data_IF_866148129105
#
_entry.id   IF_866148129105
#
_cell.length_a   1.000
_cell.length_b   1.000
_cell.length_c   1.000
_cell.angle_alpha   90.00
_cell.angle_beta   90.00
_cell.angle_gamma   90.00
#
_symmetry.space_group_name_H-M   'P 1'
#
loop_
_entity.id
_entity.type
_entity.pdbx_description
1 polymer ?
#
# COMPACT_ATOMS: atom_id res chain seq x y z
N UNK A 1 36.28 -7.07 27.56
CA UNK A 1 35.09 -7.50 26.78
C UNK A 1 34.42 -8.59 27.14
N UNK A 2 34.14 -8.44 28.52
CA UNK A 2 33.36 -9.93 29.22
C UNK A 2 31.64 -9.66 29.97
N UNK A 3 31.22 -8.38 29.81
CA UNK A 3 30.39 -8.41 30.17
C UNK A 3 28.98 -8.45 29.01
N UNK A 4 29.18 -8.81 27.79
CA UNK A 4 28.34 -9.04 26.91
C UNK A 4 27.59 -10.67 26.89
N UNK A 5 28.51 -12.00 27.40
CA UNK A 5 28.04 -12.84 27.51
C UNK A 5 26.93 -13.24 28.15
N UNK A 6 26.74 -12.33 29.69
CA UNK A 6 25.63 -12.66 30.13
C UNK A 6 23.88 -11.83 29.33
N UNK A 7 24.34 -10.98 28.88
CA UNK A 7 23.57 -10.07 27.92
C UNK A 7 22.82 -11.13 26.78
N UNK A 8 23.95 -11.89 26.28
CA UNK A 8 23.50 -12.62 25.30
C UNK A 8 22.42 -13.74 25.70
N UNK A 9 22.63 -14.59 27.10
CA UNK A 9 21.72 -15.59 27.57
C UNK A 9 20.68 -15.05 27.82
N UNK A 10 20.57 -14.25 27.93
CA UNK A 10 19.29 -13.62 28.29
C UNK A 10 17.99 -13.79 27.21
N UNK A 11 18.93 -13.31 26.14
CA UNK A 11 18.02 -13.25 24.50
C UNK A 11 17.66 -14.90 23.93
N UNK A 12 18.02 -15.61 24.64
CA UNK A 12 17.46 -16.83 23.94
C UNK A 12 15.90 -17.46 24.37
N UNK A 13 15.51 -16.92 25.38
CA UNK A 13 13.97 -17.35 25.25
C UNK A 13 12.95 -16.29 23.90
N UNK A 14 13.39 -16.13 23.44
CA UNK A 14 12.42 -15.58 22.16
C UNK A 14 12.82 -16.61 21.10
N UNK A 15 13.45 -17.59 20.84
CA UNK A 15 13.02 -18.49 19.85
C UNK A 15 12.46 -19.34 20.42
N UNK A 16 11.22 -19.66 19.04
CA UNK A 16 10.60 -21.26 19.26
C UNK A 16 11.33 -22.19 18.89
N UNK A 17 12.24 -23.18 19.52
CA UNK A 17 12.70 -24.44 19.06
C UNK A 17 11.98 -24.99 18.24
N UNK A 18 12.38 -25.82 17.24
CA UNK A 18 11.76 -26.67 16.51
C UNK A 18 11.60 -28.13 17.40
N UNK A 19 10.76 -28.09 18.65
CA UNK A 19 10.02 -29.36 19.17
C UNK A 19 9.42 -29.85 17.86
N UNK A 20 9.48 -31.50 18.03
CA UNK A 20 9.33 -32.51 17.09
C UNK A 20 7.12 -32.17 17.97
N UNK A 21 6.95 -32.11 17.30
CA UNK A 21 5.26 -31.66 17.71
C UNK A 21 4.22 -32.91 17.14
N UNK A 22 3.11 -33.82 17.46
CA UNK A 22 2.67 -34.80 16.78
C UNK A 22 2.56 -34.38 15.07
N UNK A 23 3.30 -34.71 14.31
CA UNK A 23 2.75 -34.65 13.07
C UNK A 23 1.39 -34.65 12.40
N UNK A 24 0.52 -33.29 12.83
CA UNK A 24 -0.31 -33.41 11.74
C UNK A 24 1.14 -33.52 10.26
N UNK A 25 1.01 -34.70 9.75
CA UNK A 25 0.82 -34.62 7.91
C UNK A 25 -0.18 -33.58 7.56
N UNK A 26 -0.30 -32.25 7.38
CA UNK A 26 -0.98 -31.45 6.97
C UNK A 26 -1.28 -32.30 5.79
N UNK A 27 -1.91 -33.22 5.93
CA UNK A 27 -3.40 -33.37 4.78
C UNK A 27 -3.08 -32.35 4.23
N UNK A 28 -2.11 -32.10 3.08
CA UNK A 28 -2.11 -30.52 1.89
C UNK A 28 -3.78 -30.95 1.64
N UNK A 29 -4.58 -30.68 1.99
CA UNK A 29 -6.15 -30.61 2.28
C UNK A 29 -6.31 -29.79 1.15
N UNK A 30 -6.44 -30.38 -0.15
CA UNK A 30 -6.59 -29.26 -1.26
C UNK A 30 -8.15 -28.67 -1.21
N UNK A 31 -8.42 -27.69 -0.35
CA UNK A 31 -9.41 -27.02 0.12
C UNK A 31 -9.21 -25.64 0.39
N UNK A 32 -10.33 -25.19 -0.36
CA UNK A 32 -10.65 -23.52 0.05
C UNK A 32 -11.44 -23.05 0.94
N UNK A 33 -11.43 -23.80 2.03
CA UNK A 33 -12.92 -23.50 3.11
C UNK A 33 -12.35 -22.45 3.63
N UNK A 34 -10.95 -21.62 3.94
CA UNK A 34 -10.61 -20.94 4.47
C UNK A 34 -10.93 -19.48 3.83
N UNK A 35 -10.41 -19.33 2.64
CA UNK A 35 -10.71 -18.56 1.67
C UNK A 35 -12.26 -18.09 0.90
N UNK A 36 -12.64 -19.39 1.16
CA UNK A 36 -14.27 -18.87 1.25
C UNK A 36 -14.85 -18.81 2.19
N UNK A 37 -14.42 -19.01 3.19
CA UNK A 37 -14.87 -18.24 4.51
C UNK A 37 -14.72 -16.47 4.66
N UNK A 38 -13.19 -16.59 4.10
CA UNK A 38 -12.66 -15.18 4.06
C UNK A 38 -13.04 -13.51 3.37
N UNK A 39 -13.16 -14.55 2.14
CA UNK A 39 -13.92 -13.40 1.01
C UNK A 39 -15.73 -13.82 0.99
N UNK A 40 -15.99 -14.98 1.19
CA UNK A 40 -17.73 -14.77 2.21
C UNK A 40 -17.90 -13.64 2.80
N UNK A 41 -16.86 -13.36 4.12
CA UNK A 41 -16.79 -12.56 4.99
C UNK A 41 -16.57 -10.81 4.21
N UNK A 42 -15.98 -10.78 2.86
CA UNK A 42 -16.02 -9.75 2.14
C UNK A 42 -17.04 -9.28 1.30
N UNK A 43 -17.78 -10.25 1.52
CA UNK A 43 -19.24 -10.41 0.28
C UNK A 43 -18.96 -10.88 -0.91
N UNK A 44 -17.81 -11.76 -1.52
CA UNK A 44 -17.82 -12.52 -2.34
C UNK A 44 -18.77 -13.42 -2.33
N UNK A 45 -19.49 -13.74 -4.26
CA UNK A 45 -19.99 -15.15 -3.88
C UNK A 45 -19.24 -15.79 -3.60
N UNK A 46 -19.77 -17.43 -3.00
CA UNK A 46 -18.95 -18.65 -2.68
C UNK A 46 -19.28 -19.42 -3.84
N UNK A 47 -19.91 -19.06 -5.21
CA UNK A 47 -19.98 -20.12 -6.56
C UNK A 47 -18.87 -19.61 -7.04
N UNK A 48 -18.14 -18.15 -6.62
CA UNK A 48 -17.09 -17.56 -7.25
C UNK A 48 -15.65 -18.57 -6.89
N UNK A 49 -15.54 -18.79 -6.00
CA UNK A 49 -14.68 -19.17 -4.70
C UNK A 49 -14.87 -21.09 -4.81
N UNK A 50 -13.70 -21.81 -6.07
CA UNK A 50 -13.48 -23.07 -5.87
C UNK A 50 -13.70 -24.05 -4.61
N UNK A 51 -14.06 -24.90 -4.02
CA UNK A 51 -14.15 -25.80 -3.46
C UNK A 51 -12.96 -26.26 -2.82
N UNK A 52 -11.96 -26.45 -3.42
CA UNK A 52 -10.92 -26.86 -3.77
C UNK A 52 -9.61 -26.15 -4.53
N UNK A 53 -8.47 -26.99 -4.32
CA UNK A 53 -7.18 -25.78 -5.29
C UNK A 53 -7.48 -26.83 -6.58
N UNK A 54 -6.82 -25.43 -7.27
CA UNK A 54 -7.48 -25.26 -8.95
C UNK A 54 -5.93 -25.32 -9.79
N UNK A 55 -5.69 -25.22 -10.89
CA UNK A 55 -4.48 -24.80 -11.04
C UNK A 55 -4.53 -23.46 -11.09
N UNK A 56 -3.34 -22.37 -11.51
CA UNK A 56 -3.55 -20.97 -11.72
C UNK A 56 -3.13 -20.55 -12.74
N UNK A 57 -3.52 -21.19 -13.86
CA UNK A 57 -2.41 -20.63 -15.07
C UNK A 57 -3.42 -19.94 -15.90
N UNK A 58 -4.68 -19.87 -15.10
CA UNK A 58 -5.90 -18.62 -15.75
C UNK A 58 -5.50 -17.11 -14.91
N UNK A 59 -4.93 -17.16 -13.83
CA UNK A 59 -4.28 -15.55 -13.06
C UNK A 59 -3.42 -14.86 -14.04
N UNK A 60 -3.31 -13.77 -13.11
CA UNK A 60 -2.40 -12.98 -14.17
C UNK A 60 -1.46 -11.89 -13.34
N UNK A 61 -2.03 -12.02 -11.84
CA UNK A 61 -1.15 -11.42 -11.25
C UNK A 61 -0.71 -12.03 -10.32
N UNK A 62 -1.48 -12.58 -9.70
CA UNK A 62 -1.25 -14.03 -8.55
C UNK A 62 -0.37 -14.99 -9.47
N UNK A 63 0.42 -16.06 -9.31
CA UNK A 63 1.28 -16.56 -9.18
C UNK A 63 0.78 -18.10 -9.50
N UNK A 64 0.96 -18.46 -10.89
CA UNK A 64 0.45 -19.51 -11.71
C UNK A 64 0.48 -20.91 -11.00
N UNK A 65 0.44 -21.19 -9.70
CA UNK A 65 0.60 -22.40 -9.06
C UNK A 65 -0.89 -23.03 -8.85
N UNK A 66 -0.92 -23.53 -7.63
CA UNK A 66 -2.29 -24.00 -7.33
C UNK A 66 -2.74 -22.60 -6.63
N UNK A 67 -3.80 -22.80 -6.68
CA UNK A 67 -4.95 -21.44 -5.73
C UNK A 67 -6.20 -21.85 -5.46
N UNK A 68 -6.80 -20.41 -4.47
CA UNK A 68 -8.33 -20.94 -4.39
C UNK A 68 -8.55 -19.49 -4.93
N UNK A 69 -8.33 -19.06 -6.13
CA UNK A 69 -8.51 -17.55 -7.02
C UNK A 69 -8.91 -18.24 -8.06
N UNK A 70 -10.33 -17.76 -8.46
CA UNK A 70 -10.72 -18.15 -10.10
C UNK A 70 -10.31 -16.35 -10.53
N UNK A 71 -10.23 -16.32 -12.25
CA UNK A 71 -10.01 -15.17 -13.09
C UNK A 71 -10.74 -13.86 -12.39
N UNK A 72 -12.41 -14.49 -12.13
CA UNK A 72 -12.63 -13.42 -11.67
C UNK A 72 -13.08 -12.95 -10.20
N UNK A 73 -12.36 -13.57 -9.40
CA UNK A 73 -12.50 -13.17 -8.07
C UNK A 73 -10.86 -12.71 -7.92
N UNK A 74 -9.72 -12.86 -8.70
CA UNK A 74 -8.53 -12.37 -8.86
C UNK A 74 -8.70 -10.59 -9.44
N UNK A 75 -9.77 -10.71 -10.41
CA UNK A 75 -9.88 -9.62 -11.04
C UNK A 75 -10.65 -8.34 -9.86
N UNK A 76 -11.62 -8.87 -9.52
CA UNK A 76 -12.40 -7.90 -7.94
C UNK A 76 -11.54 -7.76 -7.15
N UNK A 77 -10.82 -8.98 -6.54
CA UNK A 77 -9.51 -7.99 -5.65
C UNK A 77 -8.20 -7.34 -6.05
N UNK A 78 -7.96 -7.11 -7.30
CA UNK A 78 -7.32 -6.21 -7.58
C UNK A 78 -8.25 -4.95 -7.81
N UNK A 79 -9.32 -4.56 -7.89
CA UNK A 79 -9.95 -3.43 -8.10
C UNK A 79 -10.02 -2.98 -6.93
N UNK A 80 -10.67 -4.17 -5.71
CA UNK A 80 -10.75 -3.59 -4.38
C UNK A 80 -9.44 -3.07 -3.64
N UNK A 81 -8.24 -3.52 -4.00
CA UNK A 81 -7.17 -3.18 -3.50
C UNK A 81 -6.66 -2.29 -4.14
N UNK A 82 -6.72 -2.15 -5.31
CA UNK A 82 -6.28 -0.33 -6.06
C UNK A 82 -7.08 0.41 -5.18
N UNK A 83 -8.63 0.11 -5.18
CA UNK A 83 -9.51 1.60 -4.62
C UNK A 83 -8.83 1.47 -3.19
N UNK A 84 -8.39 0.39 -2.46
CA UNK A 84 -8.18 0.70 -0.98
C UNK A 84 -7.08 1.03 -0.89
N UNK A 85 -5.93 0.73 -1.84
CA UNK A 85 -4.33 1.40 -1.58
C UNK A 85 -4.50 3.02 -1.80
N UNK A 86 -5.17 3.50 -3.04
CA UNK A 86 -5.90 5.01 -3.95
C UNK A 86 -6.33 5.47 -2.69
N UNK A 87 -6.99 5.46 -1.55
CA UNK A 87 -7.75 6.04 -0.55
C UNK A 87 -6.19 6.08 0.42
N UNK A 88 -6.02 5.12 1.10
CA UNK A 88 -4.83 5.14 1.74
C UNK A 88 -3.76 6.37 1.30
N UNK A 89 -3.20 6.32 0.00
CA UNK A 89 -2.25 7.36 -0.19
C UNK A 89 -2.74 8.73 -0.50
N UNK A 90 -4.17 8.75 -0.48
CA UNK A 90 -5.53 10.09 -0.77
C UNK A 90 -5.21 10.96 0.89
N UNK A 91 -5.58 9.87 1.89
CA UNK A 91 -5.83 9.99 3.13
C UNK A 91 -4.57 10.86 3.76
N UNK A 92 -3.31 9.75 3.56
CA UNK A 92 -1.96 10.13 3.92
C UNK A 92 -1.19 11.44 3.72
N UNK A 93 -1.51 11.49 2.20
CA UNK A 93 -1.64 12.93 1.63
C UNK A 93 -2.13 14.07 1.84
N UNK A 94 -3.39 13.81 2.05
CA UNK A 94 -3.98 14.95 2.17
C UNK A 94 -4.05 16.12 3.08
N UNK A 95 -3.45 16.30 3.71
CA UNK A 95 -2.74 17.35 5.20
C UNK A 95 -1.63 18.09 4.31
N UNK A 96 -0.48 17.51 3.37
CA UNK A 96 0.29 18.44 2.81
C UNK A 96 -0.28 18.63 1.83
N UNK A 97 -0.91 18.19 1.03
CA UNK A 97 -1.53 19.06 -0.69
C UNK A 97 -2.82 20.35 0.26
N UNK A 98 -3.37 20.01 0.89
CA UNK A 98 -4.14 20.81 1.60
C UNK A 98 -3.11 22.25 2.29
N UNK A 99 -2.20 21.78 3.09
CA UNK A 99 -1.41 22.92 3.54
C UNK A 99 -0.75 23.81 2.36
N UNK A 100 0.03 23.02 1.49
CA UNK A 100 0.16 23.56 -0.01
C UNK A 100 -0.38 24.80 -0.73
N UNK A 101 -1.42 24.17 -0.38
CA UNK A 101 -2.59 24.45 -1.56
C UNK A 101 -3.14 26.39 -0.56
N UNK A 102 -3.04 26.15 0.40
CA UNK A 102 -3.51 27.10 1.21
C UNK A 102 -2.81 28.23 1.10
N UNK A 103 -1.14 27.65 1.32
CA UNK A 103 0.45 28.75 1.31
C UNK A 103 -0.22 29.17 -0.13
N UNK A 104 -0.26 28.65 -0.85
CA UNK A 104 0.11 28.93 -2.57
C UNK A 104 -1.31 30.58 -2.28
N UNK A 105 -2.13 29.81 -2.06
CA UNK A 105 -3.57 30.92 -1.96
C UNK A 105 -2.92 32.15 -1.52
N UNK A 106 -2.36 32.04 -0.47
CA UNK A 106 -2.08 33.00 0.66
C UNK A 106 -0.81 34.02 -0.16
N UNK A 107 -0.08 33.84 -0.86
CA UNK A 107 0.99 34.50 -1.58
C UNK A 107 0.65 34.80 -3.03
N UNK A 108 -0.51 34.24 -3.48
CA UNK A 108 -1.61 34.60 -4.81
C UNK A 108 -1.72 36.20 -3.99
N UNK A 109 -2.82 35.63 -3.45
CA UNK A 109 -3.91 36.92 -2.60
C UNK A 109 -3.34 38.03 -1.99
N UNK A 110 -2.13 37.69 -1.60
CA UNK A 110 -1.77 39.14 -0.94
C UNK A 110 0.23 39.08 -1.63
N UNK A 111 -0.21 39.86 -2.90
CA UNK A 111 1.65 40.37 -3.36
C UNK A 111 1.94 41.29 -2.51
N UNK A 112 3.12 40.80 -1.73
CA UNK A 112 3.74 41.99 -1.05
C UNK A 112 4.16 42.83 -1.79
N UNK A 113 4.30 43.61 -1.67
CA UNK A 113 4.94 45.13 -2.39
C UNK A 113 6.32 45.07 -2.72
N UNK A 114 6.87 44.02 -2.15
CA UNK A 114 8.35 43.84 -2.60
C UNK A 114 8.68 42.48 -3.02
N UNK A 115 7.30 42.02 -3.21
CA UNK A 115 7.57 40.35 -3.66
C UNK A 115 7.65 39.98 -5.04
N UNK A 116 8.93 38.67 -5.09
CA UNK A 116 9.54 38.30 -6.60
C UNK A 116 7.88 37.89 -6.97
N UNK A 117 7.75 38.93 -8.47
CA UNK A 117 6.44 38.26 -9.20
C UNK A 117 6.74 36.65 -9.72
N UNK A 118 6.16 36.13 -8.97
CA UNK A 118 6.01 34.60 -9.39
C UNK A 118 4.83 34.37 -9.97
N UNK A 119 5.19 34.06 -11.61
CA UNK A 119 4.47 34.19 -12.67
C UNK A 119 4.35 35.48 -13.72
N UNK A 120 5.72 35.23 -14.58
CA UNK A 120 5.66 36.00 -15.88
C UNK A 120 4.36 35.62 -16.40
N UNK A 121 3.23 36.21 -16.55
CA UNK A 121 2.15 35.21 -17.54
C UNK A 121 3.01 35.67 -19.18
N UNK A 122 3.66 34.95 -19.31
CA UNK A 122 3.83 34.85 -20.99
C UNK A 122 5.22 35.03 -21.34
N UNK A 123 5.20 34.47 -22.88
CA UNK A 123 6.69 34.57 -23.13
C UNK A 123 6.67 35.97 -23.69
N UNK A 124 7.94 36.47 -22.79
CA UNK A 124 7.94 37.99 -23.11
C UNK A 124 8.76 39.13 -22.14
N UNK A 125 9.89 39.42 -21.77
CA UNK A 125 10.42 40.28 -21.69
C UNK A 125 10.60 39.74 -19.51
N UNK A 126 11.54 38.88 -19.41
CA UNK A 126 12.09 38.42 -17.72
C UNK A 126 12.71 39.64 -17.37
N UNK A 127 13.45 40.68 -18.49
CA UNK A 127 13.83 41.73 -18.11
C UNK A 127 13.49 42.30 -17.03
N UNK A 128 12.81 42.40 -16.99
CA UNK A 128 11.85 43.28 -16.03
C UNK A 128 11.54 43.20 -14.31
N UNK A 129 11.85 41.66 -14.11
CA UNK A 129 11.67 40.97 -13.02
C UNK A 129 12.96 41.07 -12.29
N UNK A 130 12.93 42.53 -11.08
CA UNK A 130 13.97 42.64 -9.68
C UNK A 130 14.71 43.79 -10.51
N UNK A 131 14.59 44.92 -11.40
CA UNK A 131 15.01 45.86 -11.26
C UNK A 131 14.62 47.05 -10.18
N UNK A 132 15.30 46.65 -9.39
CA UNK A 132 14.72 47.71 -8.20
C UNK A 132 14.78 49.22 -8.26
N UNK A 133 14.19 49.80 -8.31
CA UNK A 133 14.26 51.01 -8.22
C UNK A 133 15.55 51.76 -7.20
N UNK A 134 16.32 52.43 -7.68
CA UNK A 134 17.62 53.20 -7.14
C UNK A 134 16.88 54.17 -6.68
#
# INVERSE_FOLDING_TARGET
>A
MSALRPLLLLLLPLCPGPGPGPGSEAKVTRSCAETRQVLGARGYSLNLIPPALISGEHLRVCPQEYTCCSSETEQRLIRETEATFRGLVEDSGSFLVHTLAARHRKFDDNPDPGGCPSLCAGPGDWKKCGQRSA
#
